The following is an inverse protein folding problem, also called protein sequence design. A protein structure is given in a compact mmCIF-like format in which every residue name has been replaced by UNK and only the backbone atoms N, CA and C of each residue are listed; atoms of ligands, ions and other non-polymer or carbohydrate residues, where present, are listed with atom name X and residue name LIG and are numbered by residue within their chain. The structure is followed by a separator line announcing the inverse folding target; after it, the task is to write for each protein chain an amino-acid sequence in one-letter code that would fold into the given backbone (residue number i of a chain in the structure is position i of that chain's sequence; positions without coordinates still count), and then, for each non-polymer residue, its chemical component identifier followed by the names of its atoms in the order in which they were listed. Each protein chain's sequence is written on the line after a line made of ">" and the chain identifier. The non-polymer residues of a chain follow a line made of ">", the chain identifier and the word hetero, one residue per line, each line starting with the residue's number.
data_IF_166597144721
#
_entry.id   IF_166597144721
#
_cell.length_a   1.000
_cell.length_b   1.000
_cell.length_c   1.000
_cell.angle_alpha   90.00
_cell.angle_beta   90.00
_cell.angle_gamma   90.00
#
_symmetry.space_group_name_H-M   'P 1'
#
loop_
_entity.id
_entity.type
_entity.pdbx_description
1 polymer ?
#
# COMPACT_ATOMS: atom_id res chain seq x y z
N UNK A 1 -33.73 -67.08 89.51
CA UNK A 1 -33.86 -67.91 88.64
C UNK A 1 -34.37 -67.16 87.45
N UNK A 2 -33.69 -66.98 86.46
CA UNK A 2 -33.47 -65.92 85.48
C UNK A 2 -33.41 -66.62 84.58
N UNK A 3 -35.44 -66.27 84.09
CA UNK A 3 -35.16 -67.27 81.94
C UNK A 3 -34.26 -66.39 80.96
N UNK A 4 -33.67 -67.25 80.51
CA UNK A 4 -32.97 -66.69 79.34
C UNK A 4 -33.61 -66.64 77.85
N UNK A 5 -34.12 -65.49 77.21
CA UNK A 5 -35.55 -65.31 76.44
C UNK A 5 -33.95 -65.13 74.91
N UNK A 6 -33.89 -66.43 73.67
CA UNK A 6 -32.93 -66.56 72.86
C UNK A 6 -34.41 -65.48 71.25
N UNK A 7 -33.38 -64.64 71.24
CA UNK A 7 -34.22 -64.21 70.10
C UNK A 7 -33.61 -63.85 68.67
N UNK A 8 -33.90 -64.82 68.15
CA UNK A 8 -33.51 -65.19 66.56
C UNK A 8 -33.76 -64.11 65.74
N UNK A 9 -33.05 -63.29 65.00
CA UNK A 9 -33.07 -62.18 64.10
C UNK A 9 -32.30 -63.31 62.86
N UNK A 10 -33.49 -63.14 61.79
CA UNK A 10 -33.66 -63.51 60.25
C UNK A 10 -32.33 -62.59 59.78
N UNK A 11 -31.61 -63.19 59.01
CA UNK A 11 -30.64 -62.66 57.96
C UNK A 11 -31.33 -62.27 56.93
N UNK A 12 -31.38 -61.40 55.97
CA UNK A 12 -32.30 -60.73 55.22
C UNK A 12 -30.85 -60.67 53.87
N UNK A 13 -30.44 -61.83 53.30
CA UNK A 13 -29.66 -61.79 52.30
C UNK A 13 -30.19 -60.41 51.25
N UNK A 14 -29.26 -59.06 51.09
CA UNK A 14 -29.65 -58.07 50.00
C UNK A 14 -29.14 -58.38 48.59
N UNK A 15 -29.43 -59.40 47.98
CA UNK A 15 -28.40 -59.25 46.56
C UNK A 15 -28.72 -57.46 45.74
N UNK A 16 -27.42 -56.88 45.76
CA UNK A 16 -27.36 -55.78 45.34
C UNK A 16 -27.48 -56.31 43.77
N UNK A 17 -28.38 -55.79 42.63
CA UNK A 17 -27.76 -55.38 41.45
C UNK A 17 -26.98 -54.48 41.15
N UNK A 18 -25.18 -54.59 40.87
CA UNK A 18 -24.53 -53.40 40.39
C UNK A 18 -24.76 -53.47 38.62
N UNK A 19 -25.89 -52.33 38.50
CA UNK A 19 -26.11 -52.18 36.86
C UNK A 19 -24.75 -51.11 36.28
N UNK A 20 -23.25 -51.85 35.74
CA UNK A 20 -22.61 -51.41 35.24
C UNK A 20 -22.83 -50.21 34.21
N UNK A 21 -23.14 -49.28 34.23
CA UNK A 21 -23.11 -48.26 33.42
C UNK A 21 -21.69 -47.73 32.56
N UNK A 22 -21.74 -48.00 31.28
CA UNK A 22 -20.32 -47.95 30.39
C UNK A 22 -20.19 -46.63 30.60
N UNK A 23 -18.83 -45.84 30.95
CA UNK A 23 -18.58 -44.71 31.03
C UNK A 23 -18.30 -44.71 29.71
N UNK A 24 -18.99 -43.86 28.87
CA UNK A 24 -19.05 -43.15 27.63
C UNK A 24 -17.66 -41.89 27.99
N UNK A 25 -16.64 -42.17 26.82
CA UNK A 25 -15.46 -41.06 27.20
C UNK A 25 -16.53 -39.76 26.76
N UNK A 26 -15.98 -38.79 27.63
CA UNK A 26 -16.65 -37.57 27.33
C UNK A 26 -15.77 -37.32 26.44
N UNK A 27 -16.46 -36.63 24.99
CA UNK A 27 -16.23 -35.72 23.85
C UNK A 27 -15.88 -34.77 24.22
N UNK A 28 -13.84 -34.37 24.32
CA UNK A 28 -13.43 -33.49 24.09
C UNK A 28 -14.07 -32.55 23.24
N UNK A 29 -14.38 -31.81 23.92
CA UNK A 29 -14.99 -30.40 22.64
C UNK A 29 -13.69 -29.86 21.88
N UNK A 30 -13.96 -30.33 20.49
CA UNK A 30 -12.40 -29.93 19.42
C UNK A 30 -12.90 -28.48 19.37
N UNK A 31 -12.09 -28.06 20.20
CA UNK A 31 -11.38 -26.77 19.44
C UNK A 31 -11.30 -26.14 18.55
N UNK A 32 -12.27 -25.48 17.30
CA UNK A 32 -12.23 -25.20 15.90
C UNK A 32 -11.58 -24.06 16.31
N UNK A 33 -10.48 -24.02 16.51
CA UNK A 33 -9.04 -23.05 15.98
C UNK A 33 -9.27 -22.42 14.86
N UNK A 34 -10.64 -21.31 15.08
CA UNK A 34 -10.75 -20.49 13.77
C UNK A 34 -9.79 -19.63 14.27
N UNK A 35 -8.88 -20.02 12.55
CA UNK A 35 -7.45 -18.70 12.54
C UNK A 35 -7.92 -17.88 12.47
N UNK A 36 -8.06 -16.76 12.99
CA UNK A 36 -8.60 -14.92 12.84
C UNK A 36 -8.56 -14.92 11.36
N UNK A 37 -9.73 -14.30 10.83
CA UNK A 37 -9.54 -13.76 9.53
C UNK A 37 -8.66 -12.81 9.70
N UNK A 38 -7.87 -12.68 8.31
CA UNK A 38 -6.68 -11.99 7.70
C UNK A 38 -7.16 -10.92 7.84
N UNK A 39 -6.50 -9.72 8.29
CA UNK A 39 -7.18 -8.25 7.84
C UNK A 39 -7.16 -7.99 6.71
N UNK A 40 -8.58 -7.54 6.36
CA UNK A 40 -8.57 -6.99 4.84
C UNK A 40 -7.72 -6.16 3.88
N UNK A 41 -7.14 -5.58 4.78
CA UNK A 41 -5.93 -4.66 4.59
C UNK A 41 -4.71 -4.86 4.69
N UNK A 42 -4.08 -5.94 5.00
CA UNK A 42 -3.05 -7.06 4.63
C UNK A 42 -2.72 -7.25 3.63
N UNK A 43 -1.18 -7.38 3.30
CA UNK A 43 -0.64 -7.18 1.74
C UNK A 43 -1.04 -8.54 1.62
N UNK A 44 -1.04 -9.72 2.00
CA UNK A 44 -1.94 -10.74 1.60
C UNK A 44 -3.06 -11.11 1.29
N UNK A 45 -3.99 -10.39 2.02
CA UNK A 45 -5.59 -10.47 1.85
C UNK A 45 -5.68 -9.60 0.52
N UNK A 46 -5.21 -8.04 0.00
CA UNK A 46 -4.89 -7.28 -0.83
C UNK A 46 -4.01 -7.85 -2.23
N UNK A 47 -3.24 -8.66 -1.97
CA UNK A 47 -3.17 -9.65 -2.88
C UNK A 47 -3.56 -10.82 -3.61
N UNK A 48 -4.66 -11.60 -3.17
CA UNK A 48 -5.83 -12.26 -3.79
C UNK A 48 -7.01 -11.64 -4.51
N UNK A 49 -7.17 -9.78 -4.06
CA UNK A 49 -8.06 -8.96 -4.36
C UNK A 49 -7.91 -9.19 -6.17
N UNK A 50 -9.03 -9.25 -7.09
CA UNK A 50 -9.28 -9.05 -7.86
C UNK A 50 -9.28 -7.44 -8.34
N UNK A 51 -8.33 -6.96 -9.54
CA UNK A 51 -8.23 -5.67 -9.73
C UNK A 51 -8.44 -5.55 -11.14
N UNK A 52 -9.39 -4.50 -11.92
CA UNK A 52 -9.63 -4.30 -13.12
C UNK A 52 -10.36 -2.66 -13.53
N UNK A 53 -10.13 -2.13 -14.29
CA UNK A 53 -11.20 -1.10 -14.84
C UNK A 53 -10.74 -0.69 -16.36
N UNK A 54 -11.32 0.15 -16.49
CA UNK A 54 -11.06 1.07 -18.09
C UNK A 54 -10.77 2.27 -18.08
N UNK A 55 -9.59 2.93 -18.97
CA UNK A 55 -9.26 4.08 -19.19
C UNK A 55 -10.28 4.87 -19.66
N UNK A 56 -11.37 5.97 -19.70
CA UNK A 56 -11.46 6.82 -20.66
C UNK A 56 -10.99 8.32 -20.95
N UNK A 57 -10.56 8.40 -21.69
CA UNK A 57 -10.23 9.99 -21.57
C UNK A 57 -11.27 10.96 -21.67
N UNK A 58 -10.81 11.71 -20.66
CA UNK A 58 -12.62 13.19 -20.94
C UNK A 58 -12.15 14.56 -21.52
N UNK A 59 -10.70 14.31 -21.72
CA UNK A 59 -11.00 15.89 -22.03
C UNK A 59 -8.80 15.76 -22.61
N UNK A 60 -8.66 16.58 -23.51
CA UNK A 60 -7.64 16.93 -23.62
C UNK A 60 -6.97 18.41 -22.61
N UNK A 61 -6.13 18.76 -21.90
CA UNK A 61 -5.64 19.33 -20.86
C UNK A 61 -4.33 20.76 -21.59
N UNK A 62 -3.58 19.70 -22.66
CA UNK A 62 -2.43 20.40 -23.34
C UNK A 62 -1.57 19.75 -23.55
N UNK A 63 -1.07 20.10 -25.28
CA UNK A 63 -0.50 19.97 -26.32
C UNK A 63 0.53 20.63 -26.24
N UNK A 64 1.82 19.41 -26.60
CA UNK A 64 3.52 20.10 -26.56
C UNK A 64 4.17 19.72 -27.61
N UNK A 65 5.37 19.98 -28.36
CA UNK A 65 5.92 19.63 -28.94
C UNK A 65 6.27 17.73 -28.83
N UNK A 66 6.51 17.10 -28.10
CA UNK A 66 6.64 16.26 -27.41
C UNK A 66 5.65 15.59 -26.58
N UNK A 67 4.50 15.58 -26.27
CA UNK A 67 3.41 14.59 -25.81
C UNK A 67 2.53 15.69 -25.85
N UNK A 68 0.90 15.20 -25.77
CA UNK A 68 -0.19 15.48 -25.39
C UNK A 68 -0.61 15.05 -23.95
N UNK A 69 -1.03 15.96 -22.97
CA UNK A 69 -2.09 15.92 -21.76
C UNK A 69 -3.62 15.42 -21.73
N UNK A 70 -3.87 14.71 -21.47
CA UNK A 70 -5.11 14.00 -20.85
C UNK A 70 -5.63 13.74 -19.38
N UNK A 71 -6.91 14.35 -19.52
CA UNK A 71 -7.77 14.10 -18.38
C UNK A 71 -8.10 12.49 -18.74
N UNK A 72 -8.38 11.81 -18.01
CA UNK A 72 -8.79 10.60 -17.91
C UNK A 72 -9.51 10.17 -16.68
N UNK A 73 -10.38 9.15 -16.86
CA UNK A 73 -11.35 8.71 -15.63
C UNK A 73 -11.03 7.17 -15.76
N UNK A 74 -11.10 6.34 -14.66
CA UNK A 74 -11.22 5.14 -14.35
C UNK A 74 -12.17 4.93 -13.35
N UNK A 75 -12.55 3.75 -13.10
CA UNK A 75 -13.39 2.85 -11.37
C UNK A 75 -12.26 2.19 -10.75
N UNK A 76 -12.51 2.68 -9.43
CA UNK A 76 -11.66 1.82 -8.06
C UNK A 76 -12.87 1.44 -7.32
N UNK A 77 -12.81 0.46 -7.02
CA UNK A 77 -13.68 -0.10 -5.39
C UNK A 77 -15.60 0.76 -5.70
N UNK A 78 -15.90 0.49 -7.02
CA UNK A 78 -16.77 1.14 -7.57
C UNK A 78 -17.12 3.13 -7.51
N UNK A 79 -16.02 3.38 -7.34
CA UNK A 79 -15.78 4.70 -7.11
C UNK A 79 -14.93 5.63 -8.35
N UNK A 80 -15.57 6.57 -9.01
CA UNK A 80 -14.98 7.08 -10.09
C UNK A 80 -13.52 8.09 -9.62
N UNK A 81 -12.71 7.60 -10.41
CA UNK A 81 -11.12 8.39 -10.08
C UNK A 81 -10.47 9.03 -11.41
N UNK A 82 -9.81 9.94 -11.17
CA UNK A 82 -9.11 10.68 -12.16
C UNK A 82 -7.61 10.55 -11.96
N UNK A 83 -7.35 10.89 -13.37
CA UNK A 83 -5.62 10.75 -14.22
C UNK A 83 -5.26 12.01 -14.84
N UNK A 84 -3.68 12.53 -14.53
CA UNK A 84 -3.15 13.14 -15.89
C UNK A 84 -2.77 12.05 -16.49
N UNK A 85 -2.75 12.18 -17.51
CA UNK A 85 -1.71 11.50 -19.00
C UNK A 85 -1.43 11.97 -20.02
N UNK A 86 0.22 11.41 -19.73
CA UNK A 86 0.99 12.24 -20.77
C UNK A 86 0.86 10.80 -22.04
N UNK A 87 1.00 11.39 -23.10
CA UNK A 87 0.57 10.42 -24.12
C UNK A 87 2.15 11.02 -25.02
N UNK A 88 3.58 10.73 -24.74
CA UNK A 88 4.25 10.78 -26.48
C UNK A 88 3.52 11.06 -27.44
N UNK A 89 4.15 11.81 -28.46
CA UNK A 89 4.15 12.00 -29.60
C UNK A 89 5.36 11.56 -30.33
N UNK A 90 5.11 11.36 -31.85
CA UNK A 90 6.54 10.58 -32.65
C UNK A 90 6.18 9.02 -32.87
N UNK A 91 7.16 8.39 -33.22
CA UNK A 91 7.05 7.11 -33.64
C UNK A 91 6.81 5.94 -32.59
N UNK A 92 5.29 5.77 -31.91
CA UNK A 92 4.94 5.01 -31.01
C UNK A 92 6.03 3.29 -31.63
N UNK A 93 7.00 2.57 -30.31
CA UNK A 93 7.44 1.55 -30.63
C UNK A 93 6.63 0.73 -30.50
N UNK A 94 6.91 -0.61 -31.31
CA UNK A 94 5.77 -1.69 -31.85
C UNK A 94 4.96 -2.56 -31.02
N UNK A 95 5.62 -2.44 -29.50
CA UNK A 95 5.21 -2.90 -28.01
C UNK A 95 4.44 -1.81 -27.58
N UNK A 96 4.34 -1.03 -27.83
CA UNK A 96 3.83 0.67 -27.02
C UNK A 96 4.67 1.27 -26.23
N UNK A 97 4.32 2.39 -26.02
CA UNK A 97 4.85 2.77 -24.89
C UNK A 97 5.73 2.50 -23.39
N UNK A 98 6.91 2.47 -23.44
CA UNK A 98 7.05 2.29 -21.85
C UNK A 98 6.14 3.05 -21.21
N UNK A 99 5.57 2.46 -19.56
CA UNK A 99 4.95 3.33 -18.92
C UNK A 99 5.09 4.08 -17.60
N UNK A 100 5.14 5.11 -17.27
CA UNK A 100 5.43 5.56 -15.66
C UNK A 100 4.24 5.60 -14.93
N UNK A 101 4.21 5.08 -14.19
CA UNK A 101 2.59 5.36 -12.86
C UNK A 101 3.78 6.57 -11.98
N UNK A 102 3.11 8.03 -11.87
CA UNK A 102 3.58 9.19 -10.97
C UNK A 102 2.68 9.03 -9.47
N UNK A 103 3.31 8.28 -8.40
CA UNK A 103 2.30 8.75 -7.29
C UNK A 103 3.16 9.44 -6.75
N UNK A 104 2.29 10.62 -5.95
CA UNK A 104 2.48 12.16 -5.96
C UNK A 104 2.46 11.90 -4.05
N UNK A 105 3.50 12.57 -3.71
CA UNK A 105 3.69 12.73 -2.30
C UNK A 105 2.21 13.40 -1.75
N UNK A 106 1.94 14.05 -0.04
CA UNK A 106 0.87 14.09 0.12
C UNK A 106 0.77 16.06 0.00
N UNK A 107 -0.15 15.96 -0.61
CA UNK A 107 -0.75 17.73 -0.66
C UNK A 107 -2.46 18.03 -0.29
N UNK A 108 -2.51 18.97 0.47
CA UNK A 108 -3.67 18.80 0.83
C UNK A 108 -4.88 18.65 -0.71
N UNK A 109 -6.04 18.43 0.45
CA UNK A 109 -6.94 17.73 -1.10
C UNK A 109 -7.45 18.89 -1.38
N UNK A 110 -7.76 20.00 -0.55
CA UNK A 110 -8.74 20.85 -1.55
C UNK A 110 -7.53 22.50 -2.11
N UNK A 111 -6.47 21.74 -1.88
CA UNK A 111 -4.90 22.44 -2.91
C UNK A 111 -4.94 21.41 -4.34
N UNK A 112 -4.81 20.46 -3.88
CA UNK A 112 -4.75 19.64 -4.95
C UNK A 112 -5.03 19.33 -6.14
N UNK A 113 -4.60 19.63 -7.55
CA UNK A 113 -5.24 19.64 -8.54
C UNK A 113 -4.54 18.41 -10.11
N UNK A 114 -5.66 17.57 -10.49
CA UNK A 114 -4.74 17.28 -11.71
C UNK A 114 -4.25 17.67 -12.40
N UNK A 115 -4.25 18.68 -12.58
CA UNK A 115 -3.48 19.65 -13.67
C UNK A 115 -2.24 20.29 -13.23
N UNK A 116 -1.81 20.73 -12.59
CA UNK A 116 -0.96 21.07 -11.87
C UNK A 116 -0.28 20.65 -10.30
N UNK A 117 -0.86 19.93 -10.19
CA UNK A 117 0.27 19.19 -9.06
C UNK A 117 1.14 17.62 -9.77
N UNK A 118 2.70 17.95 -9.24
CA UNK A 118 3.53 17.15 -9.82
C UNK A 118 3.56 16.92 -11.61
N UNK A 119 3.10 18.12 -12.24
CA UNK A 119 3.15 18.56 -13.54
C UNK A 119 4.42 18.12 -14.16
N UNK A 120 5.57 19.09 -13.62
CA UNK A 120 6.79 18.88 -14.34
C UNK A 120 7.56 17.80 -13.99
N UNK A 121 7.29 16.63 -12.91
CA UNK A 121 8.14 15.30 -12.88
C UNK A 121 7.09 14.39 -13.81
N UNK A 122 6.06 14.79 -14.39
CA UNK A 122 5.00 13.91 -15.27
C UNK A 122 5.46 14.41 -16.62
N UNK A 123 5.88 15.82 -16.79
CA UNK A 123 6.22 16.19 -18.30
C UNK A 123 7.64 15.80 -18.62
N UNK A 124 8.59 15.33 -17.40
CA UNK A 124 9.95 15.28 -17.73
C UNK A 124 10.18 13.77 -18.50
N UNK A 125 9.34 12.92 -17.47
CA UNK A 125 9.75 11.44 -18.48
C UNK A 125 8.83 11.82 -19.57
N UNK A 126 7.53 12.21 -19.80
CA UNK A 126 6.60 12.11 -21.20
C UNK A 126 7.99 12.84 -22.13
N UNK A 127 8.18 13.92 -22.10
CA UNK A 127 9.71 14.33 -22.69
C UNK A 127 10.62 13.38 -23.01
N UNK A 128 11.07 12.26 -21.84
CA UNK A 128 11.85 11.02 -22.52
C UNK A 128 11.17 9.89 -22.99
N UNK A 129 9.95 10.02 -23.57
CA UNK A 129 9.21 9.18 -24.43
C UNK A 129 8.71 7.84 -23.44
N UNK A 130 8.53 8.25 -22.50
CA UNK A 130 7.29 7.41 -21.40
C UNK A 130 5.62 7.99 -21.68
N UNK A 131 5.24 6.84 -21.51
CA UNK A 131 4.00 7.16 -21.17
C UNK A 131 3.45 7.43 -19.99
N UNK A 132 3.19 8.35 -19.53
CA UNK A 132 3.01 8.90 -17.74
C UNK A 132 1.40 8.85 -17.53
N UNK A 133 1.44 8.05 -16.41
CA UNK A 133 0.38 8.54 -15.80
C UNK A 133 0.19 8.98 -13.91
N UNK A 134 -0.56 9.94 -13.74
CA UNK A 134 -0.47 10.07 -12.81
C UNK A 134 -1.86 10.14 -11.66
N UNK A 135 -2.09 9.32 -11.11
CA UNK A 135 -3.73 8.99 -10.45
C UNK A 135 -3.72 10.63 -9.37
N UNK A 136 -4.99 10.54 -9.32
CA UNK A 136 -5.58 12.10 -8.32
C UNK A 136 -5.52 11.32 -6.87
N UNK A 137 -5.63 10.09 -6.63
CA UNK A 137 -5.99 9.37 -5.29
C UNK A 137 -7.56 9.66 -5.33
N UNK A 138 -8.08 9.03 -4.28
CA UNK A 138 -9.50 9.08 -3.96
C UNK A 138 -9.55 10.27 -3.05
N UNK A 139 -10.34 10.83 -3.39
CA UNK A 139 -10.45 12.19 -2.31
C UNK A 139 -9.89 13.58 -2.81
N UNK A 140 -9.05 13.56 -3.83
CA UNK A 140 -8.41 14.33 -4.65
C UNK A 140 -9.33 14.90 -5.44
N UNK A 141 -8.96 16.56 -5.74
CA UNK A 141 -9.56 16.98 -7.03
C UNK A 141 -11.16 16.46 -7.38
N UNK A 142 -11.36 15.72 -8.52
CA UNK A 142 -12.32 15.61 -8.94
C UNK A 142 -12.85 13.68 -8.50
N UNK A 143 -11.99 13.18 -8.36
CA UNK A 143 -11.66 11.69 -7.81
C UNK A 143 -12.89 11.71 -6.34
N UNK A 144 -13.53 10.68 -6.77
CA UNK A 144 -14.74 10.28 -5.27
C UNK A 144 -14.02 9.56 -4.62
N UNK A 145 -14.63 9.89 -2.96
CA UNK A 145 -14.13 9.02 -2.16
C UNK A 145 -13.19 9.94 -0.82
N UNK A 146 -12.96 9.13 0.19
CA UNK A 146 -12.60 9.94 1.56
C UNK A 146 -11.17 10.18 1.97
N UNK A 147 -10.13 11.35 2.18
CA UNK A 147 -9.19 10.94 2.66
C UNK A 147 -9.08 11.32 4.29
N UNK A 148 -7.50 11.39 4.83
CA UNK A 148 -6.98 11.73 6.05
C UNK A 148 -7.51 10.60 7.20
N UNK A 149 -7.72 9.07 6.60
CA UNK A 149 -7.49 7.81 7.45
C UNK A 149 -6.71 6.97 7.09
N UNK A 150 -6.40 6.11 7.29
CA UNK A 150 -5.20 4.63 7.35
C UNK A 150 -5.90 4.10 6.20
N UNK A 151 -7.33 4.06 6.31
CA UNK A 151 -8.16 2.80 5.09
C UNK A 151 -7.78 3.40 3.96
N UNK A 152 -8.70 5.41 3.76
CA UNK A 152 -7.97 5.92 2.91
C UNK A 152 -6.69 6.00 2.22
N UNK A 153 -5.44 5.45 2.91
CA UNK A 153 -4.12 5.90 2.34
C UNK A 153 -3.96 4.73 2.34
N UNK A 154 -4.22 3.42 2.52
CA UNK A 154 -3.88 2.03 1.67
C UNK A 154 -4.76 1.90 0.91
N UNK A 155 -6.38 2.52 0.10
CA UNK A 155 -6.82 2.67 -0.39
C UNK A 155 -5.86 3.74 -1.77
N UNK A 156 -5.40 4.34 -1.91
CA UNK A 156 -4.61 4.95 -2.60
C UNK A 156 -3.80 3.80 -3.53
N UNK A 157 -3.05 2.99 -2.99
CA UNK A 157 -2.32 1.36 -3.62
C UNK A 157 -3.64 0.61 -4.21
N UNK A 158 -4.88 0.31 -3.54
CA UNK A 158 -6.07 -0.19 -4.54
C UNK A 158 -6.33 0.68 -5.92
N UNK A 159 -6.09 1.69 -5.98
CA UNK A 159 -6.96 2.94 -6.72
C UNK A 159 -5.80 3.01 -7.83
N UNK A 160 -4.33 3.17 -7.37
CA UNK A 160 -3.31 2.74 -7.95
C UNK A 160 -3.13 1.22 -9.11
N UNK A 161 -3.64 -0.15 -8.53
CA UNK A 161 -3.72 -1.22 -8.59
C UNK A 161 -4.79 -1.55 -9.65
N UNK A 162 -6.33 -0.83 -9.82
CA UNK A 162 -7.33 -0.75 -10.89
C UNK A 162 -6.46 0.04 -12.18
N UNK A 163 -5.86 1.49 -11.74
CA UNK A 163 -5.58 2.03 -13.47
C UNK A 163 -4.43 1.12 -13.58
N UNK A 164 -3.41 0.79 -12.82
CA UNK A 164 -2.49 -0.65 -13.06
C UNK A 164 -2.99 -1.20 -14.54
N UNK A 165 -3.96 -2.17 -13.94
CA UNK A 165 -4.90 -3.52 -14.65
C UNK A 165 -5.89 -2.30 -16.02
N UNK A 166 -5.83 -0.86 -16.07
CA UNK A 166 -6.38 -0.27 -16.91
C UNK A 166 -5.11 0.14 -18.14
N UNK A 167 -4.28 0.84 -17.45
CA UNK A 167 -3.29 1.22 -18.54
C UNK A 167 -2.81 -0.58 -19.15
N UNK A 168 -2.55 -1.52 -18.83
CA UNK A 168 -2.63 -2.81 -19.69
C UNK A 168 -3.41 -3.21 -20.35
N UNK A 169 -4.52 -2.50 -20.87
CA UNK A 169 -5.28 -2.43 -21.90
C UNK A 169 -5.06 -1.13 -22.98
N UNK A 170 -4.47 -1.01 -22.46
CA UNK A 170 -4.48 0.40 -23.51
C UNK A 170 -3.58 0.03 -24.87
N UNK A 171 -3.67 -0.07 -25.60
CA UNK A 171 -3.40 -0.43 -27.28
C UNK A 171 -1.90 0.06 -27.87
N UNK A 172 -1.80 1.44 -26.94
CA UNK A 172 -0.18 2.03 -27.35
C UNK A 172 0.75 2.06 -25.68
N UNK A 173 0.43 1.47 -24.99
CA UNK A 173 0.94 0.46 -23.49
C UNK A 173 1.97 -0.23 -23.93
N UNK A 174 3.01 -0.10 -23.52
CA UNK A 174 3.55 -1.47 -23.52
C UNK A 174 3.19 -2.56 -22.21
N UNK A 175 2.59 -3.11 -21.76
CA UNK A 175 1.92 -3.39 -20.49
C UNK A 175 3.40 -4.53 -19.88
N UNK A 176 4.24 -4.89 -20.53
CA UNK A 176 5.50 -5.45 -20.09
C UNK A 176 6.47 -4.69 -19.23
N UNK A 177 6.11 -3.22 -19.60
CA UNK A 177 7.27 -1.75 -19.43
C UNK A 177 6.55 -0.83 -18.96
N UNK A 178 5.90 -1.34 -17.54
CA UNK A 178 5.13 -0.62 -16.29
C UNK A 178 6.26 -0.50 -15.21
N UNK A 179 6.65 0.49 -15.07
CA UNK A 179 7.10 1.17 -13.89
C UNK A 179 6.49 2.49 -13.23
N UNK A 180 7.25 2.29 -11.86
CA UNK A 180 6.62 3.22 -11.11
C UNK A 180 7.96 4.39 -10.21
N UNK A 181 7.35 5.60 -10.31
CA UNK A 181 7.85 6.95 -9.61
C UNK A 181 6.97 6.98 -8.66
N UNK A 182 7.84 7.14 -6.98
CA UNK A 182 6.91 7.48 -5.90
C UNK A 182 7.74 7.98 -4.77
N UNK A 183 7.22 9.84 -4.72
CA UNK A 183 7.69 10.61 -4.00
C UNK A 183 7.36 10.86 -2.78
N UNK A 184 7.52 10.66 -1.18
CA UNK A 184 7.04 10.86 -0.32
C UNK A 184 6.17 9.85 0.30
N UNK A 185 4.90 9.88 0.29
CA UNK A 185 4.27 9.14 0.34
C UNK A 185 3.81 8.79 -0.65
N UNK A 186 3.92 9.19 -1.79
CA UNK A 186 3.71 8.38 -2.66
C UNK A 186 4.91 7.10 -3.19
N UNK A 187 6.24 7.17 -2.30
CA UNK A 187 6.89 5.94 -1.94
C UNK A 187 6.34 4.89 -1.16
N UNK A 188 5.23 5.41 -0.12
CA UNK A 188 5.02 4.04 0.39
C UNK A 188 3.33 3.43 -0.17
N UNK A 189 2.66 4.17 -1.45
CA UNK A 189 2.05 3.45 -2.26
C UNK A 189 2.61 2.81 -3.23
N UNK A 190 3.77 3.43 -3.96
CA UNK A 190 4.76 2.33 -5.20
C UNK A 190 4.83 1.19 -4.35
N UNK A 191 5.57 0.94 -3.10
CA UNK A 191 6.52 0.05 -2.46
C UNK A 191 5.11 -1.09 -2.06
N UNK A 192 3.95 -0.79 -1.73
CA UNK A 192 2.96 -1.09 -1.34
C UNK A 192 1.96 -2.03 -2.49
N UNK A 193 1.87 -1.04 -3.84
CA UNK A 193 1.53 -1.85 -5.21
C UNK A 193 2.52 -3.01 -5.32
N UNK A 194 3.79 -2.80 -5.27
CA UNK A 194 4.51 -3.63 -5.78
C UNK A 194 4.79 -5.30 -4.94
N UNK A 195 4.50 -4.72 -3.73
CA UNK A 195 4.16 -6.19 -2.59
C UNK A 195 2.92 -6.93 -2.93
N UNK A 196 1.66 -6.22 -3.57
CA UNK A 196 0.53 -6.94 -3.73
C UNK A 196 0.63 -7.46 -4.63
N UNK A 197 0.98 -6.76 -6.18
CA UNK A 197 0.97 -7.20 -7.23
C UNK A 197 2.29 -7.76 -7.92
N UNK A 198 3.18 -8.93 -7.68
CA UNK A 198 4.52 -8.99 -7.76
C UNK A 198 5.68 -9.08 -9.11
N UNK A 199 4.15 -9.46 -10.01
CA UNK A 199 5.11 -9.39 -11.39
C UNK A 199 4.27 -8.33 -12.56
N UNK A 200 3.51 -6.84 -11.70
CA UNK A 200 3.33 -6.07 -12.25
C UNK A 200 3.74 -5.28 -12.98
N UNK A 201 5.09 -4.79 -12.37
CA UNK A 201 6.27 -3.87 -12.48
C UNK A 201 6.96 -4.40 -12.62
N UNK A 202 7.55 -3.17 -13.77
CA UNK A 202 9.35 -3.87 -13.59
C UNK A 202 10.44 -3.14 -12.55
N UNK A 203 9.83 -2.01 -12.42
CA UNK A 203 11.17 -1.27 -11.40
C UNK A 203 10.36 -0.03 -10.87
N UNK A 204 10.97 0.19 -9.66
CA UNK A 204 10.68 1.55 -8.78
C UNK A 204 11.56 2.52 -8.62
N UNK A 205 10.89 3.96 -8.73
CA UNK A 205 12.09 5.09 -8.12
C UNK A 205 11.13 5.75 -7.23
N UNK A 206 12.02 5.68 -6.12
CA UNK A 206 11.58 6.52 -4.38
C UNK A 206 12.45 7.54 -4.24
N UNK A 207 11.43 8.58 -3.73
CA UNK A 207 12.03 10.08 -3.95
C UNK A 207 11.70 10.48 -2.58
N UNK A 208 12.94 10.27 -1.38
CA UNK A 208 12.40 10.82 0.16
C UNK A 208 10.93 9.52 0.52
N UNK A 209 11.12 8.60 0.42
CA UNK A 209 10.05 7.51 1.10
C UNK A 209 9.48 7.92 2.21
N UNK A 210 8.12 8.25 2.38
CA UNK A 210 7.88 8.23 3.77
C UNK A 210 7.96 6.34 4.25
N UNK A 211 8.25 5.72 4.31
CA UNK A 211 8.40 4.36 4.90
C UNK A 211 9.13 3.96 5.91
N UNK A 212 8.14 3.56 6.92
CA UNK A 212 9.15 3.17 8.35
C UNK A 212 8.31 2.14 8.35
N UNK A 213 8.69 1.67 9.88
CA UNK A 213 7.58 0.65 10.71
C UNK A 213 5.74 1.16 11.32
N UNK A 214 5.18 0.13 10.95
CA UNK A 214 3.57 0.47 11.41
C UNK A 214 3.72 0.62 12.24
N UNK A 215 2.54 1.56 13.59
CA UNK A 215 2.29 2.93 12.08
C UNK A 215 2.67 4.09 12.49
N UNK A 216 4.07 4.05 12.78
CA UNK A 216 4.70 4.81 12.38
C UNK A 216 4.61 5.64 11.22
N UNK A 217 5.00 5.30 10.49
CA UNK A 217 4.71 6.01 8.48
C UNK A 217 3.35 6.63 8.19
N UNK A 218 2.51 6.15 9.12
CA UNK A 218 0.90 7.23 9.35
C UNK A 218 0.92 8.10 10.01
N UNK A 219 1.23 7.85 11.40
CA UNK A 219 1.09 8.60 12.68
C UNK A 219 1.97 9.81 12.81
N UNK A 220 3.28 9.73 12.41
CA UNK A 220 4.83 10.40 12.44
C UNK A 220 4.24 12.04 12.08
N UNK A 221 3.36 11.67 10.50
CA UNK A 221 3.24 12.94 9.92
C UNK A 221 1.76 13.94 10.64
N UNK A 222 0.78 13.07 11.04
CA UNK A 222 -0.17 13.66 12.02
C UNK A 222 -0.03 14.25 13.43
N UNK A 223 1.08 13.70 14.03
CA UNK A 223 1.55 13.84 15.39
C UNK A 223 2.43 15.35 15.65
N UNK A 224 2.92 15.53 14.31
CA UNK A 224 3.68 16.66 14.49
C UNK A 224 3.46 17.97 14.56
N UNK A 225 2.04 17.92 14.39
CA UNK A 225 1.22 19.39 14.08
C UNK A 225 0.14 19.21 14.77
N UNK A 226 -0.25 19.38 15.72
CA UNK A 226 -1.81 19.40 16.45
C UNK A 226 -2.01 20.51 16.76
N UNK A 227 -1.81 21.57 16.49
CA UNK A 227 -1.90 22.91 16.85
C UNK A 227 -3.29 22.97 15.60
N UNK A 228 -3.27 23.10 14.22
CA UNK A 228 -4.03 22.74 13.06
C UNK A 228 -4.95 21.80 13.59
N UNK A 229 -6.18 22.01 13.53
CA UNK A 229 -7.61 21.47 13.88
C UNK A 229 -7.87 20.48 12.93
N UNK A 230 -7.10 20.40 11.64
CA UNK A 230 -7.49 19.54 10.84
C UNK A 230 -6.86 18.27 10.92
N UNK A 231 -5.24 18.58 11.31
CA UNK A 231 -4.64 17.53 11.47
C UNK A 231 -4.68 17.08 12.69
N UNK A 232 -5.55 17.67 13.78
CA UNK A 232 -6.17 17.05 15.45
C UNK A 232 -7.21 16.04 14.64
N UNK A 233 -7.80 16.42 14.06
CA UNK A 233 -9.16 15.31 13.67
C UNK A 233 -8.64 14.16 12.99
N UNK A 234 -7.84 14.38 11.69
CA UNK A 234 -6.94 13.01 11.14
C UNK A 234 -6.67 12.64 12.08
N UNK A 235 -5.64 12.99 13.61
CA UNK A 235 -4.98 12.55 14.07
C UNK A 235 -5.71 11.57 15.04
N UNK A 236 -7.16 12.34 15.31
CA UNK A 236 -8.31 11.14 16.24
C UNK A 236 -8.94 10.16 15.18
N UNK A 237 -9.60 10.70 14.37
CA UNK A 237 -9.83 9.46 13.48
C UNK A 237 -8.82 8.18 12.91
N UNK A 238 -7.42 8.46 12.89
CA UNK A 238 -6.22 7.39 12.72
C UNK A 238 -6.21 6.67 14.44
N UNK A 239 -6.15 7.11 15.38
CA UNK A 239 -5.90 6.59 16.73
C UNK A 239 -7.13 5.39 16.86
N UNK A 240 -8.54 5.98 16.43
CA UNK A 240 -9.85 5.23 16.21
C UNK A 240 -9.60 3.93 15.57
N UNK A 241 -9.05 4.53 13.72
CA UNK A 241 -8.96 3.42 13.11
C UNK A 241 -7.86 1.63 13.75
N UNK A 242 -6.83 2.66 14.25
CA UNK A 242 -5.52 1.76 14.93
C UNK A 242 -6.26 0.82 15.84
N UNK A 243 -7.56 0.95 16.62
CA UNK A 243 -7.73 0.54 18.00
C UNK A 243 -8.90 -0.47 17.63
N UNK A 244 -9.56 0.19 16.04
CA UNK A 244 -10.95 -1.03 15.90
C UNK A 244 -10.76 -1.60 14.63
N UNK A 245 -9.96 -1.11 14.02
CA UNK A 245 -9.41 -2.19 12.30
C UNK A 245 -8.03 -2.57 12.28
N UNK A 246 -7.53 -1.92 13.09
CA UNK A 246 -6.14 -2.52 12.70
C UNK A 246 -5.41 -2.93 14.45
N UNK A 247 -5.52 -4.14 14.92
CA UNK A 247 -4.72 -4.72 16.12
C UNK A 247 -3.30 -4.85 15.73
N UNK A 248 -2.00 -4.41 17.00
CA UNK A 248 -1.29 -4.63 17.45
C UNK A 248 -0.72 -6.09 16.19
N UNK A 249 -1.24 -7.23 15.97
CA UNK A 249 -0.88 -8.29 15.76
C UNK A 249 -0.95 -8.18 14.21
N UNK A 250 -1.80 -7.37 13.53
CA UNK A 250 -1.70 -6.91 12.21
C UNK A 250 -0.88 -5.97 11.88
N UNK A 251 0.08 -5.08 12.54
CA UNK A 251 1.15 -4.56 11.73
C UNK A 251 1.84 -4.73 11.15
N UNK A 252 2.65 -5.83 11.40
CA UNK A 252 3.50 -6.85 10.02
C UNK A 252 2.90 -7.63 9.32
N UNK A 253 1.40 -7.63 9.06
CA UNK A 253 1.19 -7.80 7.51
C UNK A 253 0.15 -6.70 6.73
N UNK A 254 0.66 -5.60 7.13
CA UNK A 254 0.20 -3.98 6.78
C UNK A 254 0.97 -3.09 6.26
N UNK A 255 2.25 -3.35 7.25
CA UNK A 255 3.91 -2.51 7.14
C UNK A 255 4.15 -3.01 5.29
N UNK A 256 4.57 -2.13 4.92
CA UNK A 256 5.42 -1.77 3.68
C UNK A 256 6.57 -2.09 3.73
N UNK A 257 7.37 -1.67 5.27
CA UNK A 257 8.81 -1.78 5.36
C UNK A 257 8.89 -3.22 6.21
N UNK A 258 7.98 -3.96 6.27
CA UNK A 258 8.35 -5.11 7.44
C UNK A 258 7.99 -6.48 6.29
N UNK A 259 7.22 -5.69 4.84
CA UNK A 259 6.72 -7.34 3.64
C UNK A 259 8.07 -6.48 2.59
N UNK A 260 9.04 -5.92 3.02
CA UNK A 260 9.71 -5.76 1.17
C UNK A 260 10.25 -7.04 0.87
N UNK A 261 10.76 -7.74 1.82
CA UNK A 261 11.06 -9.08 1.45
C UNK A 261 10.02 -10.15 0.33
N UNK A 262 8.70 -9.65 -0.21
CA UNK A 262 7.95 -9.95 -1.11
C UNK A 262 8.63 -9.52 -2.29
N UNK A 263 9.26 -8.29 -2.39
CA UNK A 263 9.85 -7.78 -3.98
C UNK A 263 10.33 -8.95 -4.49
N UNK A 264 10.16 -8.04 -5.91
CA UNK A 264 11.09 -9.18 -6.71
C UNK A 264 11.79 -8.15 -7.82
N UNK A 265 11.37 -6.90 -7.46
CA UNK A 265 11.97 -6.34 -9.29
C UNK A 265 13.16 -5.23 -8.05
N UNK A 266 13.62 -4.84 -9.16
CA UNK A 266 15.09 -3.71 -8.42
C UNK A 266 14.11 -2.25 -8.26
N UNK A 267 14.91 -1.48 -7.32
CA UNK A 267 14.68 -0.53 -6.64
C UNK A 267 15.78 0.19 -6.93
N UNK A 268 15.33 1.84 -7.36
CA UNK A 268 16.50 2.86 -7.41
C UNK A 268 15.39 3.74 -6.45
N UNK A 269 16.35 4.47 -5.81
CA UNK A 269 15.65 5.74 -4.50
C UNK A 269 16.92 6.96 -4.17
N UNK A 270 16.08 8.08 -3.64
CA UNK A 270 17.04 9.40 -3.53
C UNK A 270 16.52 9.90 -2.09
N UNK A 271 17.28 10.75 -1.55
CA UNK A 271 16.92 11.53 -0.57
C UNK A 271 17.97 12.14 0.21
N UNK A 272 17.61 13.57 -0.02
CA UNK A 272 18.17 14.61 0.85
C UNK A 272 18.82 14.01 1.80
N UNK A 273 19.91 15.07 2.19
CA UNK A 273 20.41 14.68 3.88
C UNK A 273 19.67 15.98 4.79
N UNK A 274 19.01 16.39 3.95
CA UNK A 274 18.54 18.04 4.61
C UNK A 274 16.89 18.00 4.96
N UNK A 275 16.48 16.47 4.32
CA UNK A 275 14.94 16.77 4.07
C UNK A 275 14.23 17.23 5.42
N UNK A 276 13.22 18.03 5.41
CA UNK A 276 12.87 18.47 6.41
C UNK A 276 10.94 18.03 6.84
N UNK A 277 11.02 17.15 6.31
CA UNK A 277 10.01 16.31 5.79
C UNK A 277 9.48 14.73 6.24
N UNK A 278 10.68 14.24 5.73
CA UNK A 278 10.90 12.78 5.73
C UNK A 278 12.31 12.77 6.61
N UNK A 279 11.77 12.03 8.08
CA UNK A 279 14.25 11.99 7.95
C UNK A 279 14.44 11.08 7.40
N UNK A 280 15.79 11.48 6.87
CA UNK A 280 16.74 10.75 6.29
C UNK A 280 17.02 9.54 6.54
N UNK A 281 17.24 9.16 7.96
CA UNK A 281 17.09 7.82 9.03
C UNK A 281 16.24 7.23 8.59
N UNK A 282 14.96 7.13 7.74
CA UNK A 282 14.25 5.88 7.32
C UNK A 282 14.53 5.75 5.81
N UNK A 283 15.42 6.57 4.97
CA UNK A 283 15.63 5.62 4.08
C UNK A 283 17.12 5.44 3.56
N UNK A 284 17.62 5.61 5.28
CA UNK A 284 18.91 4.45 5.64
C UNK A 284 18.40 3.44 6.17
N UNK A 285 17.61 3.00 7.57
CA UNK A 285 16.34 1.83 7.39
C UNK A 285 15.91 1.51 5.87
N UNK A 286 15.47 1.90 5.11
CA UNK A 286 14.80 1.28 3.76
C UNK A 286 16.01 0.58 3.14
N UNK A 287 17.14 1.10 2.83
CA UNK A 287 18.25 0.40 2.25
C UNK A 287 18.79 -0.92 2.90
N UNK A 288 18.95 -0.69 4.14
CA UNK A 288 19.49 -1.94 5.36
C UNK A 288 18.12 -3.01 5.36
N UNK A 289 16.75 -2.43 5.41
CA UNK A 289 15.98 -3.93 5.27
C UNK A 289 15.87 -4.28 3.68
N UNK A 290 16.01 -3.67 2.73
CA UNK A 290 16.18 -3.80 1.30
C UNK A 290 17.52 -4.91 0.99
N UNK A 291 18.56 -4.62 1.89
CA UNK A 291 19.80 -5.13 1.78
C UNK A 291 19.38 -6.51 2.24
N UNK A 292 19.06 -6.75 3.66
CA UNK A 292 19.13 -8.11 4.23
C UNK A 292 18.18 -8.69 3.85
N UNK A 293 17.15 -8.15 2.86
CA UNK A 293 16.07 -9.13 2.26
C UNK A 293 16.66 -9.42 0.73
N UNK A 294 17.92 -8.95 0.70
CA UNK A 294 18.39 -9.70 -1.05
C UNK A 294 18.14 -8.46 -2.35
N UNK A 295 16.74 -7.68 -1.84
CA UNK A 295 16.13 -6.93 -3.06
C UNK A 295 17.68 -6.13 -3.43
N UNK A 296 17.56 -6.17 -5.00
CA UNK A 296 18.34 -4.98 -5.67
C UNK A 296 18.09 -3.87 -5.50
N UNK A 297 19.19 -2.82 -5.27
CA UNK A 297 18.97 -1.51 -4.76
C UNK A 297 19.62 -0.76 -4.95
N UNK A 298 19.73 0.53 -5.67
CA UNK A 298 20.68 1.85 -5.75
C UNK A 298 19.64 2.65 -4.61
N UNK A 299 20.80 3.28 -3.28
CA UNK A 299 20.19 4.50 -2.80
C UNK A 299 21.38 5.59 -3.12
N UNK A 300 20.63 6.67 -4.03
CA UNK A 300 21.56 7.71 -3.79
C UNK A 300 21.37 8.93 -2.59
N UNK A 301 22.53 9.51 -1.91
CA UNK A 301 22.33 10.52 -1.16
C UNK A 301 22.62 11.83 -1.87
N UNK A 302 22.06 12.92 -1.63
CA UNK A 302 22.28 14.37 -2.05
C UNK A 302 22.51 15.23 -0.87
N UNK A 303 23.69 15.27 -0.51
CA UNK A 303 23.90 16.09 0.53
C UNK A 303 24.18 17.43 0.22
N UNK A 304 23.02 18.11 1.65
CA UNK A 304 22.60 19.31 1.52
C UNK A 304 21.16 19.46 1.22
N UNK A 305 20.46 18.53 0.41
CA UNK A 305 19.21 18.67 -0.27
C UNK A 305 18.26 18.80 0.21
N UNK A 306 17.03 18.94 0.47
CA UNK A 306 15.79 19.08 0.67
C UNK A 306 14.83 17.80 0.61
N UNK A 307 13.78 17.94 0.94
CA UNK A 307 12.76 17.13 0.86
C UNK A 307 12.59 17.02 -0.64
N UNK A 308 12.47 17.82 -1.87
CA UNK A 308 12.11 17.57 -2.83
C UNK A 308 13.48 17.35 -3.83
N UNK A 309 14.66 17.09 -3.27
CA UNK A 309 15.87 17.00 -3.94
C UNK A 309 16.12 18.45 -4.62
N UNK A 310 16.20 19.51 -4.83
CA UNK A 310 15.60 20.33 -5.44
C UNK A 310 17.24 20.94 -6.05
N UNK A 311 17.45 20.70 -5.03
CA UNK A 311 19.14 20.86 -6.13
C UNK A 311 19.71 20.36 -7.18
N UNK A 312 19.25 19.29 -6.50
CA UNK A 312 19.60 17.57 -7.76
C UNK A 312 18.70 17.38 -8.65
N UNK A 313 17.41 17.68 -8.77
CA UNK A 313 16.21 17.12 -8.86
C UNK A 313 16.10 16.77 -10.59
N UNK A 314 16.78 17.63 -11.44
CA UNK A 314 17.26 16.89 -12.96
C UNK A 314 18.08 15.92 -12.77
N UNK A 315 19.16 15.69 -11.46
CA UNK A 315 20.21 14.76 -11.99
C UNK A 315 19.27 13.60 -11.41
N UNK A 316 18.70 13.58 -10.47
CA UNK A 316 18.20 12.39 -10.10
C UNK A 316 17.10 11.79 -11.06
N UNK A 317 16.62 12.78 -11.92
CA UNK A 317 15.53 12.10 -12.98
C UNK A 317 15.99 11.55 -13.92
N UNK A 318 17.12 12.15 -14.16
CA UNK A 318 18.39 11.07 -15.59
C UNK A 318 18.40 10.26 -14.98
N UNK A 319 18.84 9.81 -13.46
CA UNK A 319 19.14 8.04 -13.12
C UNK A 319 17.97 7.79 -13.09
N UNK A 320 16.59 8.31 -13.06
CA UNK A 320 15.53 7.31 -12.76
C UNK A 320 15.49 6.40 -14.70
N UNK A 321 15.28 7.52 -15.14
CA UNK A 321 15.53 6.98 -17.02
C UNK A 321 16.39 6.24 -17.06
N UNK A 322 17.73 6.55 -16.57
CA UNK A 322 18.97 6.16 -16.85
C UNK A 322 18.40 4.32 -16.30
N UNK A 323 17.44 4.54 -15.36
CA UNK A 323 17.76 2.86 -14.72
C UNK A 323 16.45 2.56 -15.34
N UNK A 324 15.28 2.81 -15.33
CA UNK A 324 13.94 2.27 -16.68
C UNK A 324 14.21 2.44 -17.80
N UNK A 325 15.19 2.34 -18.52
CA UNK A 325 15.97 1.82 -20.01
C UNK A 325 17.33 0.60 -19.55
N UNK A 326 17.22 0.07 -18.82
CA UNK A 326 18.34 -0.94 -18.42
C UNK A 326 17.03 -2.65 -18.81
#
# INVERSE_FOLDING_TARGET
>A
MSKLLLIIVPLILIVGFFVYKPIQPDSVPVQVTTTPASNPYSINSLNKKSYDSEIKIENEIRKTAKFISYRVSFVSDGLNQYALMNVPLGKKPDSGWPVIIVNHGYIEPSVYSTENSYINTSAYYANAGFLVVKPDYRGHDQSQGETGSIVSRIGYAIDVLNLLFGIKKLTYADPQKIYMYGHSMGGDVSLRVAEICLDCIKAVSLWAPAVTDWPESYMYFVRKDQIDPKRKERFEKMQIELKTLFIESDYSQISTMTNVNLLQIPIIFHHGTLDESVPYEWGVRLSEKLKQSNIEHTFHTYQNDNHDIASNWSTALNRDIEFFNK
#
